data_IF_692822780943
#
_entry.id   IF_692822780943
#
_cell.length_a   1.000
_cell.length_b   1.000
_cell.length_c   1.000
_cell.angle_alpha   90.00
_cell.angle_beta   90.00
_cell.angle_gamma   90.00
#
_symmetry.space_group_name_H-M   'P 1'
#
loop_
_entity.id
_entity.type
_entity.pdbx_description
1 polymer ?
#
# COMPACT_ATOMS: atom_id res chain seq x y z
N UNK A 1 7.39 21.22 -17.15
CA UNK A 1 7.60 19.94 -16.05
C UNK A 1 7.68 18.77 -17.34
N UNK A 2 8.44 18.04 -16.59
CA UNK A 2 8.69 16.48 -17.71
C UNK A 2 7.49 15.62 -17.65
N UNK A 3 7.82 14.84 -18.64
CA UNK A 3 6.66 13.98 -18.37
C UNK A 3 7.23 12.53 -17.79
N UNK A 4 8.32 12.57 -17.11
CA UNK A 4 8.52 12.06 -15.89
C UNK A 4 8.15 12.46 -14.82
N UNK A 5 8.37 13.88 -14.16
CA UNK A 5 7.48 13.65 -13.01
C UNK A 5 6.31 13.67 -12.92
N UNK A 6 5.34 13.59 -13.83
CA UNK A 6 3.85 13.26 -13.63
C UNK A 6 3.68 11.95 -13.52
N UNK A 7 4.74 10.74 -13.87
CA UNK A 7 4.27 9.50 -14.20
C UNK A 7 4.88 9.16 -12.35
N UNK A 8 5.67 10.07 -11.98
CA UNK A 8 6.61 9.05 -10.63
C UNK A 8 5.22 10.00 -9.64
N UNK A 9 4.60 11.18 -10.03
CA UNK A 9 3.32 11.88 -8.99
C UNK A 9 2.03 10.95 -9.55
N UNK A 10 1.75 10.50 -10.30
CA UNK A 10 0.72 9.51 -10.20
C UNK A 10 0.99 7.75 -9.33
N UNK A 11 1.98 7.39 -10.00
CA UNK A 11 2.79 6.13 -8.69
C UNK A 11 2.52 6.57 -7.58
N UNK A 12 3.31 7.51 -7.07
CA UNK A 12 3.01 8.14 -5.36
C UNK A 12 1.69 8.56 -5.06
N UNK A 13 0.75 8.75 -5.77
CA UNK A 13 -0.72 9.29 -5.56
C UNK A 13 -1.19 7.57 -5.18
N UNK A 14 -0.87 7.23 -6.14
CA UNK A 14 -1.50 5.60 -6.05
C UNK A 14 -1.08 4.75 -5.06
N UNK A 15 0.16 4.95 -4.90
CA UNK A 15 0.67 3.90 -3.38
C UNK A 15 0.18 4.80 -2.12
N UNK A 16 0.21 6.06 -2.05
CA UNK A 16 -0.59 6.96 -0.70
C UNK A 16 -2.02 5.99 -0.81
N UNK A 17 -2.64 5.81 -1.73
CA UNK A 17 -3.90 5.89 -1.34
C UNK A 17 -4.05 4.20 -0.75
N UNK A 18 -3.24 2.81 -1.41
CA UNK A 18 -2.89 1.84 -0.87
C UNK A 18 -2.66 1.87 0.66
N UNK A 19 -1.96 2.53 0.47
CA UNK A 19 -1.47 2.28 2.05
C UNK A 19 -2.08 3.15 3.31
N UNK A 20 -3.26 3.89 3.02
CA UNK A 20 -4.01 4.09 3.37
C UNK A 20 -5.54 2.99 3.70
N UNK A 21 -5.82 2.87 2.25
CA UNK A 21 -6.79 1.60 2.56
C UNK A 21 -6.37 0.40 3.32
N UNK A 22 -4.80 0.21 3.09
CA UNK A 22 -4.22 -0.88 3.97
C UNK A 22 -4.60 -0.60 6.03
N UNK A 23 -4.21 0.74 5.90
CA UNK A 23 -4.19 1.29 7.37
C UNK A 23 -5.90 1.39 8.13
N UNK A 24 -6.91 1.81 7.33
CA UNK A 24 -8.08 1.70 7.39
C UNK A 24 -8.77 0.21 8.31
N UNK A 25 -8.38 -0.90 7.46
CA UNK A 25 -8.69 -2.02 8.20
C UNK A 25 -7.53 -2.76 8.89
N UNK A 26 -6.38 -2.13 8.77
CA UNK A 26 -5.12 -3.69 8.99
C UNK A 26 -4.03 -2.55 10.54
N UNK A 27 -2.99 -3.05 9.82
CA UNK A 27 -1.57 -2.63 10.65
C UNK A 27 -0.70 -1.44 9.92
N UNK A 28 0.18 -1.17 10.16
CA UNK A 28 1.43 -0.83 9.34
C UNK A 28 2.30 -2.17 9.18
N UNK A 29 2.27 -3.21 9.63
CA UNK A 29 3.06 -3.74 9.65
C UNK A 29 1.84 -4.96 8.33
N UNK A 30 0.78 -4.73 7.83
CA UNK A 30 0.13 -4.99 7.10
C UNK A 30 0.29 -4.09 5.95
N UNK A 31 0.69 -2.85 5.89
CA UNK A 31 1.17 -2.11 4.70
C UNK A 31 2.63 -2.67 4.14
N UNK A 32 3.46 -2.94 5.55
CA UNK A 32 4.80 -3.30 4.65
C UNK A 32 4.85 -4.59 4.51
N UNK A 33 4.52 -5.84 4.48
CA UNK A 33 3.93 -7.02 4.07
C UNK A 33 3.12 -6.84 3.04
N UNK A 34 1.68 -6.31 2.55
CA UNK A 34 1.09 -6.24 1.49
C UNK A 34 1.99 -5.56 0.23
N UNK A 35 3.25 -4.70 0.64
CA UNK A 35 4.21 -3.60 -0.69
C UNK A 35 5.02 -4.58 -0.49
N UNK A 36 5.51 -5.56 -0.05
CA UNK A 36 6.58 -6.60 -0.09
C UNK A 36 6.23 -7.64 -1.03
N UNK A 37 5.12 -7.88 -1.30
CA UNK A 37 4.64 -8.39 -2.04
C UNK A 37 4.66 -8.38 -3.86
N UNK A 38 5.14 -6.91 -3.90
CA UNK A 38 5.67 -6.53 -5.27
C UNK A 38 7.22 -5.85 -4.83
N UNK A 39 7.51 -6.60 -4.59
CA UNK A 39 8.98 -5.67 -4.06
C UNK A 39 8.92 -4.38 -3.59
N UNK A 40 8.23 -4.16 -2.87
CA UNK A 40 8.74 -2.39 -2.69
C UNK A 40 8.74 -2.60 -0.76
N UNK A 41 9.65 -2.27 -0.45
CA UNK A 41 10.19 -2.25 0.86
C UNK A 41 10.03 -1.03 1.27
N UNK A 42 8.64 -1.01 2.32
CA UNK A 42 8.49 0.40 3.14
C UNK A 42 9.42 0.25 4.29
N UNK A 43 9.57 1.50 4.96
CA UNK A 43 10.01 1.59 6.09
C UNK A 43 8.92 1.88 6.95
N UNK A 44 8.65 0.90 8.48
CA UNK A 44 7.79 1.64 9.35
C UNK A 44 8.36 2.37 10.39
N UNK A 45 7.76 3.20 10.95
CA UNK A 45 8.60 4.09 12.30
C UNK A 45 7.64 4.49 13.38
N UNK A 46 7.64 4.47 14.73
CA UNK A 46 6.94 4.56 15.67
C UNK A 46 5.01 4.40 15.38
N UNK A 47 4.65 3.55 14.85
CA UNK A 47 3.65 2.97 14.27
C UNK A 47 3.04 3.57 13.07
N UNK A 48 3.80 4.23 12.74
CA UNK A 48 3.78 5.01 11.04
C UNK A 48 4.53 4.31 9.81
N UNK A 49 4.21 4.78 8.99
CA UNK A 49 4.74 4.98 7.63
C UNK A 49 5.35 5.92 6.78
N UNK A 50 6.47 6.60 7.57
CA UNK A 50 7.08 7.87 7.01
C UNK A 50 7.42 7.93 5.50
N UNK A 51 6.60 9.06 5.15
CA UNK A 51 6.12 9.39 3.65
C UNK A 51 7.41 9.86 3.05
N UNK A 52 8.21 10.55 3.50
CA UNK A 52 9.34 11.20 2.99
C UNK A 52 10.63 9.89 3.05
N UNK A 53 10.82 9.12 3.94
CA UNK A 53 11.26 8.07 4.28
C UNK A 53 10.89 7.26 2.80
N UNK A 54 10.13 6.67 2.81
CA UNK A 54 9.88 5.48 1.50
C UNK A 54 9.43 6.17 -0.01
N UNK A 55 9.39 7.72 0.12
CA UNK A 55 9.45 8.40 -1.18
C UNK A 55 10.00 7.84 -2.44
N UNK A 56 11.40 7.50 -2.24
CA UNK A 56 11.89 6.82 -3.82
C UNK A 56 11.30 5.79 -4.24
N UNK A 57 11.16 4.49 -3.08
CA UNK A 57 10.17 3.39 -3.36
C UNK A 57 8.71 4.00 -3.87
N UNK A 58 7.77 4.65 -3.36
CA UNK A 58 6.89 4.73 -3.67
C UNK A 58 6.67 5.48 -5.00
N UNK A 59 7.70 6.40 -5.64
CA UNK A 59 7.82 7.10 -6.81
C UNK A 59 7.79 5.90 -8.30
N UNK A 60 9.10 4.79 -7.75
CA UNK A 60 9.64 4.16 -8.68
C UNK A 60 8.53 2.94 -8.89
N UNK A 61 7.69 1.79 -7.92
CA UNK A 61 6.93 1.66 -8.20
C UNK A 61 5.56 1.17 -7.95
N UNK A 62 4.60 0.97 -8.88
CA UNK A 62 3.17 1.54 -8.77
C UNK A 62 3.03 -0.20 -8.07
N UNK A 63 2.09 -0.03 -6.47
CA UNK A 63 1.54 -1.14 -6.08
C UNK A 63 0.45 -1.02 -6.87
N UNK A 64 -0.51 -2.61 -7.54
CA UNK A 64 -1.71 -2.80 -8.11
C UNK A 64 -2.75 -2.79 -7.30
N UNK A 65 -3.81 -1.99 -7.60
CA UNK A 65 -4.90 -2.20 -6.63
C UNK A 65 -5.55 -3.24 -6.01
N UNK A 66 -5.55 -4.25 -6.98
CA UNK A 66 -5.61 -5.89 -6.52
C UNK A 66 -5.27 -6.40 -5.49
N UNK A 67 -3.62 -5.76 -5.52
CA UNK A 67 -2.62 -6.47 -4.67
C UNK A 67 -3.24 -6.06 -3.29
N UNK A 68 -3.73 -4.82 -2.92
CA UNK A 68 -4.45 -4.56 -1.85
C UNK A 68 -5.58 -5.60 -0.90
N UNK A 69 -6.67 -5.29 -2.37
CA UNK A 69 -7.96 -6.79 -2.41
C UNK A 69 -7.16 -7.98 -2.12
N UNK A 70 -6.50 -8.58 -2.62
CA UNK A 70 -5.80 -9.80 -2.60
C UNK A 70 -4.86 -10.11 -1.25
N UNK A 71 -4.23 -9.26 -0.84
CA UNK A 71 -4.04 -9.52 0.92
C UNK A 71 -5.27 -9.04 2.14
N UNK A 72 -5.75 -8.67 2.08
CA UNK A 72 -7.16 -8.98 2.97
C UNK A 72 -7.74 -9.93 2.46
N UNK A 73 -8.06 -10.64 1.31
CA UNK A 73 -8.71 -11.68 0.32
C UNK A 73 -10.19 -10.93 0.09
N UNK A 74 -10.92 -11.67 -0.90
CA UNK A 74 -11.63 -12.11 -1.26
C UNK A 74 -12.69 -12.24 0.31
N UNK A 75 -12.48 -11.19 0.74
CA UNK A 75 -13.59 -11.30 2.24
C UNK A 75 -14.78 -10.51 1.90
N UNK A 76 -15.56 -11.38 0.72
CA UNK A 76 -16.92 -11.03 0.60
C UNK A 76 -17.36 -12.06 1.03
N UNK A 77 -16.74 -13.37 1.73
CA UNK A 77 -16.99 -14.85 1.50
C UNK A 77 -16.76 -15.71 2.62
N UNK A 78 -17.24 -15.16 4.40
CA UNK A 78 -17.13 -15.55 5.21
C UNK A 78 -17.56 -14.51 6.30
N UNK A 79 -18.98 -14.36 5.85
CA UNK A 79 -19.41 -14.06 7.21
C UNK A 79 -20.47 -15.42 7.77
N UNK A 80 -19.60 -16.21 8.22
CA UNK A 80 -20.38 -17.11 9.43
C UNK A 80 -20.31 -16.50 11.18
N UNK A 81 -21.55 -16.22 10.88
CA UNK A 81 -22.34 -16.09 12.50
C UNK A 81 -22.06 -17.91 12.86
N UNK A 82 -21.72 -17.98 13.78
CA UNK A 82 -21.52 -19.25 14.46
C UNK A 82 -23.15 -18.62 15.37
N UNK A 83 -23.98 -19.36 15.96
CA UNK A 83 -25.62 -18.82 16.56
C UNK A 83 -25.04 -18.36 17.75
#
# INVERSE_FOLDING_TARGET
>A
MSKLGIAEGIKLRGNVNRITEILERGTVQDAVACFARCGVTLQASGGDVPLMRNLPELTRTAVPKRVVKDYFGASGGAVMNPA
#
